data_IF_791704094605
#
_entry.id   IF_791704094605
#
_cell.length_a   1.000
_cell.length_b   1.000
_cell.length_c   1.000
_cell.angle_alpha   90.00
_cell.angle_beta   90.00
_cell.angle_gamma   90.00
#
_symmetry.space_group_name_H-M   'P 1'
#
loop_
_entity.id
_entity.type
_entity.pdbx_description
1 polymer ?
#
# COMPACT_ATOMS: atom_id res chain seq x y z
N UNK A 1 13.55 15.78 -0.04
CA UNK A 1 12.71 16.41 -0.55
C UNK A 1 12.48 17.96 -1.10
N UNK A 2 12.71 18.66 0.67
CA UNK A 2 11.93 20.29 0.24
C UNK A 2 13.07 21.00 0.42
N UNK A 3 14.76 20.26 0.83
CA UNK A 3 16.02 20.83 0.67
C UNK A 3 16.27 20.93 -0.92
N UNK A 4 16.02 19.96 -1.52
CA UNK A 4 16.40 19.96 -3.17
C UNK A 4 15.56 19.58 -3.91
N UNK A 5 14.39 20.82 -4.12
CA UNK A 5 13.05 20.07 -4.89
C UNK A 5 13.02 20.14 -6.25
N UNK A 6 14.53 20.54 -6.86
CA UNK A 6 14.55 20.04 -8.03
C UNK A 6 15.20 18.71 -8.53
N UNK A 7 15.27 18.01 -7.07
CA UNK A 7 15.73 16.56 -7.56
C UNK A 7 14.33 15.86 -7.08
N UNK A 8 13.35 16.16 -6.47
CA UNK A 8 12.48 15.56 -5.64
C UNK A 8 11.68 15.04 -6.64
N UNK A 9 11.73 13.40 -6.45
CA UNK A 9 10.64 13.07 -7.53
C UNK A 9 10.24 11.38 -6.51
N UNK A 10 9.49 10.87 -7.12
CA UNK A 10 9.28 9.53 -6.01
C UNK A 10 8.92 8.64 -7.49
N UNK A 11 8.89 7.20 -7.51
CA UNK A 11 8.35 6.11 -8.29
C UNK A 11 7.28 5.72 -7.70
N UNK A 12 6.96 5.13 -9.19
CA UNK A 12 5.12 4.83 -8.59
C UNK A 12 4.43 4.02 -9.80
N UNK A 13 3.98 2.54 -9.41
CA UNK A 13 3.73 1.67 -10.12
C UNK A 13 2.12 1.40 -10.63
N UNK A 14 1.27 1.98 -9.58
CA UNK A 14 -0.13 2.04 -9.45
C UNK A 14 -1.09 2.82 -8.74
N UNK A 15 -2.16 3.45 -9.71
CA UNK A 15 -3.15 4.46 -8.65
C UNK A 15 -2.75 4.74 -7.29
N UNK A 16 -2.93 3.41 -6.46
CA UNK A 16 -2.85 3.14 -5.07
C UNK A 16 -1.52 3.80 -4.88
N UNK A 17 -0.16 3.75 -5.35
CA UNK A 17 0.85 3.96 -4.60
C UNK A 17 0.65 5.67 -4.71
N UNK A 18 0.35 6.42 -6.24
CA UNK A 18 0.42 7.64 -6.82
C UNK A 18 -0.49 8.37 -5.61
N UNK A 19 -1.74 7.96 -5.41
CA UNK A 19 -3.07 8.28 -4.42
C UNK A 19 -2.06 8.54 -2.83
N UNK A 20 -2.01 7.33 -2.70
CA UNK A 20 -1.15 7.63 -1.08
C UNK A 20 0.22 8.63 -1.49
N UNK A 21 0.93 8.44 -1.56
CA UNK A 21 1.94 9.36 -2.43
C UNK A 21 1.54 11.05 -2.16
N UNK A 22 0.60 11.69 -3.23
CA UNK A 22 0.09 12.40 -3.03
C UNK A 22 -1.10 13.07 -2.19
N UNK A 23 -1.49 12.05 -1.08
CA UNK A 23 -1.65 12.08 0.50
C UNK A 23 -0.82 12.65 1.03
N UNK A 24 0.25 11.90 1.07
CA UNK A 24 1.85 12.50 2.25
C UNK A 24 1.97 13.65 1.29
N UNK A 25 2.37 14.09 0.09
CA UNK A 25 2.69 15.27 -0.37
C UNK A 25 1.28 16.53 0.51
N UNK A 26 0.29 16.09 -0.02
CA UNK A 26 -0.44 16.86 0.51
C UNK A 26 -0.60 17.50 1.80
N UNK A 27 -0.14 16.60 3.39
CA UNK A 27 -0.45 16.58 4.57
C UNK A 27 1.19 17.39 4.99
N UNK A 28 2.15 17.15 4.26
CA UNK A 28 3.46 17.69 4.36
C UNK A 28 3.82 18.53 3.66
N UNK A 29 3.44 19.37 2.71
CA UNK A 29 3.68 20.17 1.75
C UNK A 29 5.20 19.77 0.90
N UNK A 30 5.44 18.10 0.87
CA UNK A 30 7.08 18.19 0.16
C UNK A 30 6.32 17.81 -1.37
N UNK A 31 7.65 18.74 -2.10
CA UNK A 31 7.51 18.68 -3.47
C UNK A 31 7.68 17.20 -3.85
N UNK A 32 7.52 16.65 -5.18
CA UNK A 32 7.79 15.42 -6.01
C UNK A 32 7.06 15.18 -7.38
N UNK A 33 7.85 14.88 -8.29
CA UNK A 33 7.44 14.71 -9.63
C UNK A 33 7.25 13.33 -9.80
N UNK A 34 6.23 12.01 -9.70
CA UNK A 34 6.13 11.32 -9.71
C UNK A 34 6.81 10.32 -11.36
N UNK A 35 7.52 9.20 -10.82
CA UNK A 35 8.30 8.98 -12.57
C UNK A 35 7.57 7.33 -12.39
N UNK A 36 7.05 6.99 -13.50
CA UNK A 36 5.88 5.18 -13.66
C UNK A 36 7.14 4.51 -13.79
N UNK A 37 6.91 3.00 -12.80
CA UNK A 37 7.12 1.90 -13.21
C UNK A 37 6.31 0.67 -13.33
N UNK A 38 7.14 -0.09 -13.63
CA UNK A 38 5.66 -1.32 -13.97
C UNK A 38 5.24 -2.34 -12.44
N UNK A 39 6.61 -1.99 -11.48
CA UNK A 39 5.71 -2.59 -10.46
C UNK A 39 6.79 -2.65 -8.89
N UNK A 40 6.31 -2.82 -8.07
CA UNK A 40 7.08 -2.40 -6.89
C UNK A 40 8.45 -2.78 -7.03
N UNK A 41 9.24 -4.02 -7.52
CA UNK A 41 10.53 -4.35 -7.15
C UNK A 41 11.47 -3.15 -8.22
N UNK A 42 10.61 -2.60 -9.09
CA UNK A 42 11.37 -1.88 -9.94
C UNK A 42 11.40 -0.55 -9.06
N UNK A 43 10.05 -0.29 -8.49
CA UNK A 43 10.06 1.28 -7.71
C UNK A 43 11.58 1.27 -6.60
N UNK A 44 11.74 0.06 -6.19
CA UNK A 44 12.51 -0.09 -5.23
C UNK A 44 13.92 -0.07 -5.71
N UNK A 45 13.98 -0.84 -6.48
CA UNK A 45 15.45 -0.24 -7.17
C UNK A 45 15.96 0.78 -8.01
N UNK A 46 14.79 1.12 -8.03
CA UNK A 46 15.27 2.98 -8.68
C UNK A 46 16.09 3.61 -7.54
N UNK A 47 15.30 3.29 -6.43
CA UNK A 47 15.73 4.45 -4.98
C UNK A 47 16.90 3.76 -4.77
N UNK A 48 17.39 2.27 -4.19
CA UNK A 48 18.38 2.03 -4.23
C UNK A 48 19.70 2.35 -5.13
N UNK A 49 19.31 2.71 -6.49
CA UNK A 49 19.62 3.42 -7.41
C UNK A 49 20.27 4.36 -7.67
N UNK A 50 19.45 5.49 -7.13
CA UNK A 50 19.62 6.43 -6.57
C UNK A 50 18.78 7.60 -7.84
N UNK A 51 17.85 6.64 -8.78
CA UNK A 51 17.21 7.33 -9.77
C UNK A 51 15.69 8.22 -9.15
N UNK A 52 15.00 7.35 -8.27
CA UNK A 52 14.57 8.30 -7.48
C UNK A 52 14.49 8.51 -5.82
N UNK A 53 13.94 9.80 -5.42
CA UNK A 53 14.67 9.95 -4.10
C UNK A 53 13.50 9.15 -2.88
N UNK A 54 12.44 8.54 -3.62
CA UNK A 54 11.52 8.08 -2.67
C UNK A 54 10.84 7.33 -3.53
N UNK A 55 10.00 6.02 -2.59
CA UNK A 55 8.67 5.30 -2.76
C UNK A 55 7.52 4.85 -1.59
N UNK A 56 6.63 4.94 -2.20
CA UNK A 56 5.63 3.87 -1.08
C UNK A 56 5.58 2.84 -2.07
N UNK A 57 6.02 1.74 -1.20
CA UNK A 57 5.47 0.10 -1.69
C UNK A 57 5.10 -0.64 -0.58
N UNK A 58 4.11 -1.54 -1.16
CA UNK A 58 4.28 -2.99 -0.28
C UNK A 58 5.48 -3.59 0.35
N UNK A 59 4.91 -4.54 1.34
CA UNK A 59 5.77 -5.23 2.21
C UNK A 59 6.75 -5.73 1.52
N UNK A 60 6.13 -7.02 0.79
CA UNK A 60 6.68 -7.95 0.29
C UNK A 60 8.12 -7.93 -0.15
N UNK A 61 8.04 -6.94 -1.53
CA UNK A 61 9.70 -6.51 -2.25
C UNK A 61 10.16 -5.64 -0.95
N UNK A 62 9.80 -4.48 -0.42
CA UNK A 62 10.21 -3.65 0.29
C UNK A 62 11.32 -4.36 1.29
N UNK A 63 10.06 -4.99 2.34
CA UNK A 63 10.56 -5.38 3.27
C UNK A 63 12.48 -6.18 4.09
N UNK A 64 12.81 -7.23 2.73
CA UNK A 64 14.13 -7.92 2.95
C UNK A 64 15.05 -7.19 2.22
N UNK A 65 14.54 -5.58 1.42
CA UNK A 65 15.82 -4.90 0.99
C UNK A 65 15.74 -3.70 2.54
N UNK A 66 14.93 -3.61 3.08
CA UNK A 66 15.22 -2.73 4.28
C UNK A 66 16.06 -3.83 5.70
N UNK A 67 15.62 -4.95 5.48
CA UNK A 67 16.53 -5.68 6.04
C UNK A 67 18.15 -6.07 5.80
N UNK A 68 17.96 -6.02 4.12
CA UNK A 68 19.28 -5.92 4.03
C UNK A 68 20.32 -4.58 4.21
N UNK A 69 19.64 -3.64 4.79
CA UNK A 69 19.99 -2.23 4.97
C UNK A 69 20.23 -1.44 3.48
N UNK A 70 19.43 -1.54 2.15
CA UNK A 70 19.87 -1.37 1.11
C UNK A 70 19.10 -0.02 0.53
N UNK A 71 17.72 -0.21 1.55
CA UNK A 71 16.95 1.54 1.45
C UNK A 71 16.50 1.25 3.00
N UNK A 72 16.38 2.84 3.35
CA UNK A 72 15.81 3.26 4.60
C UNK A 72 14.15 3.53 4.37
N UNK A 73 13.75 2.60 5.61
CA UNK A 73 12.31 2.75 5.49
C UNK A 73 12.27 4.28 7.09
N UNK A 74 11.41 4.80 6.36
CA UNK A 74 11.06 6.33 6.84
C UNK A 74 9.71 6.11 7.85
N UNK A 75 8.82 5.38 7.47
CA UNK A 75 7.68 4.90 8.23
C UNK A 75 6.69 4.31 7.37
N UNK A 76 6.00 3.47 8.21
CA UNK A 76 5.20 2.36 7.28
C UNK A 76 3.52 3.27 7.46
N UNK A 77 2.85 2.73 6.31
CA UNK A 77 1.72 3.96 6.12
C UNK A 77 0.29 3.39 7.10
N UNK A 78 0.11 2.41 7.74
CA UNK A 78 -0.58 2.49 8.33
C UNK A 78 -0.67 3.30 9.92
N UNK A 79 -1.72 2.97 10.65
CA UNK A 79 -1.59 3.48 11.94
C UNK A 79 -0.85 3.15 13.09
N UNK A 80 -0.13 2.19 13.08
CA UNK A 80 0.55 1.21 13.56
C UNK A 80 1.82 0.44 12.99
N UNK A 81 3.17 0.43 13.68
CA UNK A 81 4.22 -0.04 13.42
C UNK A 81 3.68 -1.49 12.92
N UNK A 82 4.42 -1.59 11.69
CA UNK A 82 4.60 -2.92 11.28
C UNK A 82 5.24 -4.01 11.84
N UNK A 83 5.42 -5.23 12.41
CA UNK A 83 5.98 -6.37 13.20
C UNK A 83 6.91 -6.72 12.65
N UNK A 84 7.07 -6.69 11.05
CA UNK A 84 8.87 -7.36 10.58
C UNK A 84 9.92 -5.92 10.58
N UNK A 85 8.97 -4.63 10.73
CA UNK A 85 9.55 -3.49 11.13
C UNK A 85 9.60 -2.99 12.10
N UNK A 86 9.96 -3.52 13.51
CA UNK A 86 9.24 -3.06 14.50
C UNK A 86 10.19 -1.62 15.03
N UNK A 87 11.64 -1.39 14.45
CA UNK A 87 12.26 -0.18 14.46
C UNK A 87 11.77 0.98 14.04
N UNK A 88 10.52 1.18 12.78
CA UNK A 88 10.46 1.68 11.72
C UNK A 88 8.97 2.62 12.52
N UNK A 89 8.69 3.53 12.38
CA UNK A 89 7.61 4.40 12.89
C UNK A 89 6.15 4.65 11.92
N UNK A 90 4.90 4.50 12.84
CA UNK A 90 4.24 4.39 11.92
C UNK A 90 3.84 6.06 11.64
N UNK A 91 3.12 5.97 10.38
CA UNK A 91 2.73 7.78 10.28
C UNK A 91 2.00 7.99 11.23
N UNK A 92 1.17 7.81 12.48
CA UNK A 92 0.77 8.38 13.25
C UNK A 92 1.78 8.86 14.59
N UNK A 93 2.86 7.90 14.64
CA UNK A 93 4.10 8.49 15.20
C UNK A 93 5.00 9.48 14.65
N UNK A 94 5.11 9.61 13.22
CA UNK A 94 5.66 10.25 12.52
C UNK A 94 5.02 11.61 12.44
N UNK A 95 3.26 11.93 13.58
CA UNK A 95 3.01 13.32 13.24
C UNK A 95 1.98 13.78 12.10
N UNK A 96 2.02 12.55 10.97
CA UNK A 96 0.69 12.27 10.00
C UNK A 96 -0.06 11.43 10.22
N UNK A 97 -1.36 10.89 11.45
CA UNK A 97 -2.20 10.49 11.52
C UNK A 97 -3.20 10.48 10.40
N UNK A 98 -3.61 11.62 9.59
CA UNK A 98 -4.34 11.16 8.38
C UNK A 98 -3.80 10.35 7.48
N UNK A 99 -2.52 10.05 7.26
CA UNK A 99 -1.75 9.10 6.29
C UNK A 99 -1.93 7.81 6.80
N UNK A 100 -3.12 7.30 7.09
CA UNK A 100 -3.53 5.99 7.47
C UNK A 100 -4.17 5.24 6.09
N UNK A 101 -3.31 4.53 5.48
CA UNK A 101 -3.19 4.00 4.49
C UNK A 101 -2.75 2.13 4.25
N UNK A 102 -4.00 1.39 4.36
CA UNK A 102 -3.87 -0.37 4.18
C UNK A 102 -3.72 -0.55 3.06
N UNK A 103 -2.86 -0.93 1.76
CA UNK A 103 -3.39 -1.55 0.62
C UNK A 103 -3.73 -3.01 1.15
N UNK A 104 -4.91 -3.46 0.70
CA UNK A 104 -5.18 -4.72 0.39
C UNK A 104 -5.31 -5.21 -0.53
N UNK A 105 -5.70 -6.49 -0.99
CA UNK A 105 -5.90 -7.52 -2.06
C UNK A 105 -7.37 -8.49 -2.10
N UNK A 106 -8.17 -8.45 -2.59
CA UNK A 106 -9.75 -8.90 -2.23
C UNK A 106 -9.42 -10.10 -3.10
N UNK A 107 -10.63 -10.62 -3.26
CA UNK A 107 -11.03 -11.98 -4.63
C UNK A 107 -12.50 -11.41 -5.22
N UNK A 108 -12.95 -11.51 -6.00
CA UNK A 108 -13.69 -10.82 -6.70
C UNK A 108 -14.69 -12.18 -7.37
N UNK A 109 -16.12 -12.04 -7.59
CA UNK A 109 -16.82 -12.67 -7.95
C UNK A 109 -17.79 -11.91 -9.65
N UNK A 110 -17.85 -12.40 -10.47
CA UNK A 110 -18.85 -11.78 -11.50
C UNK A 110 -20.09 -11.41 -10.92
N UNK A 111 -20.77 -10.29 -11.13
CA UNK A 111 -22.39 -9.98 -10.47
C UNK A 111 -22.76 -10.78 -11.53
N UNK A 112 -23.70 -11.47 -10.61
CA UNK A 112 -24.59 -12.69 -11.22
C UNK A 112 -24.33 -13.80 -11.01
N UNK A 113 -23.24 -13.80 -10.27
CA UNK A 113 -22.41 -15.56 -9.98
C UNK A 113 -24.06 -16.12 -9.00
N UNK A 114 -24.23 -17.11 -9.12
CA UNK A 114 -25.36 -17.88 -7.99
C UNK A 114 -24.65 -17.91 -6.41
N UNK A 115 -25.40 -17.45 -5.62
CA UNK A 115 -25.24 -17.45 -4.39
C UNK A 115 -24.28 -18.80 -3.69
N UNK A 116 -24.67 -19.91 -3.84
CA UNK A 116 -24.02 -21.22 -3.74
C UNK A 116 -22.69 -21.11 -4.14
N UNK A 117 -22.33 -21.15 -5.13
CA UNK A 117 -20.81 -20.67 -5.82
C UNK A 117 -20.20 -19.98 -5.18
N UNK A 118 -20.73 -18.57 -4.63
CA UNK A 118 -19.96 -17.76 -4.01
C UNK A 118 -20.20 -18.14 -2.40
N UNK A 119 -20.65 -18.64 -1.71
CA UNK A 119 -20.62 -19.45 -0.51
C UNK A 119 -19.23 -20.57 -0.62
N UNK A 120 -19.66 -21.34 -1.67
CA UNK A 120 -18.29 -22.24 -1.84
C UNK A 120 -17.05 -21.96 -2.17
N UNK A 121 -17.07 -20.69 -2.90
CA UNK A 121 -15.66 -20.26 -2.74
C UNK A 121 -15.32 -19.33 -1.84
N UNK A 122 -15.99 -18.96 -0.79
CA UNK A 122 -15.97 -18.12 0.42
C UNK A 122 -15.45 -19.15 1.49
N UNK A 123 -15.57 -20.33 1.41
CA UNK A 123 -15.67 -21.10 2.06
C UNK A 123 -13.90 -21.87 2.27
N UNK A 124 -14.00 -22.27 0.75
CA UNK A 124 -12.81 -22.58 0.10
C UNK A 124 -11.30 -21.78 0.42
N UNK A 125 -11.90 -19.97 0.44
CA UNK A 125 -10.81 -19.11 0.46
C UNK A 125 -10.31 -18.90 2.04
N UNK A 126 -11.43 -18.65 3.00
CA UNK A 126 -11.38 -18.86 4.15
C UNK A 126 -10.69 -20.16 4.60
N UNK A 127 -10.95 -21.69 4.52
CA UNK A 127 -10.11 -22.37 4.83
C UNK A 127 -8.74 -22.57 4.16
N UNK A 128 -8.20 -21.80 3.38
CA UNK A 128 -7.42 -21.83 2.82
C UNK A 128 -6.55 -20.46 3.48
N UNK A 129 -7.00 -19.31 4.16
CA UNK A 129 -6.69 -18.59 5.01
C UNK A 129 -6.16 -18.72 6.38
N UNK A 130 -6.95 -19.58 7.13
CA UNK A 130 -7.15 -20.20 8.52
C UNK A 130 -5.56 -21.37 8.03
N UNK A 131 -5.54 -22.09 7.10
CA UNK A 131 -4.17 -23.15 7.01
C UNK A 131 -3.25 -22.25 7.50
N UNK A 132 -2.53 -23.20 8.93
CA UNK A 132 -1.37 -22.55 9.14
C UNK A 132 0.02 -22.31 8.50
N UNK A 133 -0.14 -23.35 7.53
CA UNK A 133 1.09 -22.89 6.65
C UNK A 133 1.23 -22.19 5.60
N UNK A 134 -0.19 -21.52 4.88
CA UNK A 134 -0.52 -20.52 4.23
C UNK A 134 -0.02 -18.80 4.63
N UNK A 135 -1.06 -19.16 6.14
CA UNK A 135 -1.49 -17.68 7.16
C UNK A 135 0.37 -17.21 7.37
N UNK A 136 1.40 -18.77 7.67
CA UNK A 136 2.98 -18.42 8.27
C UNK A 136 3.62 -17.81 7.08
N UNK A 137 3.14 -18.40 5.65
CA UNK A 137 3.47 -17.54 4.58
C UNK A 137 3.20 -16.34 4.19
N UNK A 138 2.18 -15.97 4.15
CA UNK A 138 1.55 -14.84 4.08
C UNK A 138 2.47 -13.87 5.27
N UNK A 139 2.22 -13.75 6.53
CA UNK A 139 2.90 -13.08 6.96
C UNK A 139 4.33 -12.48 7.02
N UNK A 140 5.03 -14.18 6.80
CA UNK A 140 6.53 -13.83 6.50
C UNK A 140 6.90 -12.92 5.18
N UNK A 141 5.90 -12.41 4.15
CA UNK A 141 5.90 -11.77 2.77
C UNK A 141 5.17 -10.28 3.41
N UNK A 142 5.03 -10.24 4.73
CA UNK A 142 4.66 -8.89 5.10
C UNK A 142 2.81 -8.36 4.54
N UNK A 143 2.41 -9.60 4.54
CA UNK A 143 1.11 -9.54 4.07
C UNK A 143 0.21 -10.37 5.70
N UNK A 144 -0.98 -9.75 5.87
CA UNK A 144 -1.81 -10.16 7.26
C UNK A 144 -2.52 -10.67 6.26
N UNK A 145 -3.09 -11.93 6.63
CA UNK A 145 -3.78 -13.11 5.93
C UNK A 145 -5.28 -12.69 6.22
N UNK A 146 -5.83 -11.63 6.82
CA UNK A 146 -7.10 -11.05 6.18
C UNK A 146 -8.24 -11.38 7.16
N UNK A 147 -9.16 -11.69 6.68
CA UNK A 147 -10.54 -12.47 7.36
C UNK A 147 -11.63 -11.77 7.35
N UNK A 148 -11.73 -10.83 6.61
CA UNK A 148 -13.01 -9.54 6.71
C UNK A 148 -13.87 -10.43 6.31
N UNK A 149 -15.07 -10.32 6.78
CA UNK A 149 -16.77 -10.91 6.74
C UNK A 149 -16.86 -9.50 4.75
N UNK A 150 -17.80 -10.31 3.91
CA UNK A 150 -17.90 -9.23 2.72
C UNK A 150 -18.37 -7.97 3.28
N UNK A 151 -19.50 -7.91 3.91
CA UNK A 151 -19.63 -6.48 4.62
C UNK A 151 -18.50 -5.78 5.47
N UNK A 152 -17.69 -6.30 6.04
CA UNK A 152 -16.64 -5.51 6.32
C UNK A 152 -15.69 -4.57 5.05
N UNK A 153 -15.67 -5.60 4.41
CA UNK A 153 -15.11 -5.73 3.17
C UNK A 153 -15.44 -4.35 2.65
N UNK A 154 -16.45 -4.46 2.11
CA UNK A 154 -17.46 -3.57 1.38
C UNK A 154 -17.62 -2.16 1.91
N UNK A 155 -17.30 -2.26 3.35
CA UNK A 155 -17.19 -0.92 4.29
C UNK A 155 -15.54 -0.39 3.78
N UNK A 156 -14.66 -0.98 4.12
CA UNK A 156 -13.33 -1.29 4.00
C UNK A 156 -13.05 -0.42 1.98
N UNK A 157 -13.72 -1.04 1.30
CA UNK A 157 -13.81 -0.19 -0.27
C UNK A 157 -14.68 0.94 -0.22
N UNK A 158 -15.25 1.13 0.54
CA UNK A 158 -16.42 2.64 0.49
C UNK A 158 -15.49 3.55 1.17
N UNK A 159 -15.17 3.31 2.27
CA UNK A 159 -13.92 4.65 2.84
C UNK A 159 -13.30 4.81 2.56
N UNK A 160 -12.68 3.63 1.14
CA UNK A 160 -10.92 3.79 0.79
C UNK A 160 -11.68 4.79 -0.69
N UNK A 161 -12.50 4.45 -1.60
CA UNK A 161 -13.28 5.35 -2.43
C UNK A 161 -13.29 6.49 -1.98
N UNK A 162 -14.09 6.86 -0.73
CA UNK A 162 -14.58 8.53 -0.10
C UNK A 162 -13.04 9.43 -0.18
N UNK A 163 -12.22 8.29 0.42
CA UNK A 163 -10.93 8.83 1.00
C UNK A 163 -10.27 9.45 -0.41
N UNK A 164 -9.46 8.64 -1.22
CA UNK A 164 -8.94 8.39 -1.93
C UNK A 164 -9.40 9.67 -3.09
N UNK A 165 -11.08 9.81 -3.22
CA UNK A 165 -11.76 10.18 -4.63
C UNK A 165 -11.15 11.74 -3.59
N UNK A 166 -11.21 12.38 -2.62
CA UNK A 166 -11.02 14.15 -2.45
C UNK A 166 -9.17 14.13 -2.32
N UNK A 167 -8.27 12.83 -2.05
CA UNK A 167 -6.75 13.33 -2.38
C UNK A 167 -7.01 13.43 -4.40
N UNK A 168 -7.67 12.25 -5.23
CA UNK A 168 -7.93 12.86 -6.38
C UNK A 168 -8.08 13.85 -6.65
N UNK A 169 -8.93 14.28 -6.34
CA UNK A 169 -9.90 15.82 -6.84
C UNK A 169 -8.63 16.94 -6.59
N UNK A 170 -8.10 16.35 -5.42
CA UNK A 170 -7.21 18.10 -4.73
C UNK A 170 -6.01 18.06 -5.60
N UNK A 171 -5.03 16.51 -5.77
CA UNK A 171 -3.87 16.79 -6.69
C UNK A 171 -4.19 17.08 -7.94
N UNK A 172 -5.69 17.02 -8.71
CA UNK A 172 -5.73 17.15 -9.83
C UNK A 172 -4.83 15.59 -10.76
N UNK A 173 -5.14 14.90 -10.10
CA UNK A 173 -5.01 13.18 -10.90
C UNK A 173 -5.45 13.26 -11.85
N UNK A 174 -4.79 12.06 -12.57
CA UNK A 174 -5.49 11.94 -13.77
C UNK A 174 -5.05 10.44 -14.36
N UNK A 175 -5.55 9.65 -13.85
CA UNK A 175 -5.87 8.00 -14.42
C UNK A 175 -5.91 7.60 -16.31
N UNK A 176 -4.66 7.46 -16.73
CA UNK A 176 -5.36 6.77 -18.30
C UNK A 176 -6.37 5.28 -17.69
N UNK A 177 -7.61 5.56 -18.76
CA UNK A 177 -8.36 3.78 -18.83
C UNK A 177 -7.38 2.98 -19.36
#
# INVERSE_FOLDING_TARGET
>A
MKAHPDKANYASSSPAFTITTELLKLKTGMPGTMIPYKGSGEMILSVIQGQTAMTIADGPPTVPQVKAGKVKALAVTGAERSPLLPDVPSMTEAGFPSVDVHLWSGVFATTGTPPAVVATLRKALNQSIDDPGVSAKLKAMAVDPGGATPDQFEHIIEGDITKFADVVKTANLKFED
#
